data_IF_982295161862
#
_entry.id   IF_982295161862
#
_cell.length_a   1.000
_cell.length_b   1.000
_cell.length_c   1.000
_cell.angle_alpha   90.00
_cell.angle_beta   90.00
_cell.angle_gamma   90.00
#
_symmetry.space_group_name_H-M   'P 1'
#
loop_
_entity.id
_entity.type
_entity.pdbx_description
1 polymer ?
#
# COMPACT_ATOMS: atom_id res chain seq x y z
N UNK A 1 22.99 -26.87 30.44
CA UNK A 1 22.37 -26.02 31.03
C UNK A 1 23.03 -24.60 30.36
N UNK A 2 22.72 -23.96 29.46
CA UNK A 2 22.50 -22.02 29.53
C UNK A 2 24.20 -21.99 29.20
N UNK A 3 24.38 -21.05 28.32
CA UNK A 3 24.07 -19.42 27.91
C UNK A 3 24.30 -19.62 26.50
N UNK A 4 23.65 -19.10 25.96
CA UNK A 4 24.08 -17.78 25.21
C UNK A 4 23.10 -17.10 23.98
N UNK A 5 21.86 -16.78 25.25
CA UNK A 5 21.13 -15.45 24.57
C UNK A 5 20.36 -14.76 25.06
N UNK A 6 19.99 -13.25 24.81
CA UNK A 6 19.56 -12.22 26.44
C UNK A 6 20.38 -12.18 27.52
N UNK A 7 20.74 -10.81 27.11
CA UNK A 7 20.19 -9.39 26.94
C UNK A 7 20.99 -8.14 26.91
N UNK A 8 20.87 -7.53 26.53
CA UNK A 8 20.95 -5.88 27.21
C UNK A 8 19.85 -5.01 26.42
N UNK A 9 19.04 -4.53 27.10
CA UNK A 9 17.83 -3.50 26.93
C UNK A 9 18.25 -1.99 27.07
N UNK A 10 18.08 -0.97 26.42
CA UNK A 10 18.05 0.40 26.82
C UNK A 10 19.55 0.69 27.78
N UNK A 11 20.17 2.09 26.70
CA UNK A 11 20.45 3.26 27.19
C UNK A 11 20.37 4.23 26.13
N UNK A 12 19.13 5.02 26.35
CA UNK A 12 19.30 6.66 25.75
C UNK A 12 19.55 7.23 24.68
N UNK A 13 19.23 6.78 23.02
CA UNK A 13 18.58 8.42 22.52
C UNK A 13 16.74 7.79 21.98
N UNK A 14 15.90 8.25 21.86
CA UNK A 14 14.33 8.26 21.10
C UNK A 14 14.57 9.24 19.78
N UNK A 15 15.71 8.33 19.12
CA UNK A 15 15.99 8.36 17.77
C UNK A 15 15.64 7.37 16.56
N UNK A 16 14.55 6.94 16.25
CA UNK A 16 14.10 5.91 15.27
C UNK A 16 14.93 6.16 14.16
N UNK A 17 15.48 5.02 13.22
CA UNK A 17 16.26 5.43 12.50
C UNK A 17 15.79 5.86 10.97
N UNK A 18 14.70 6.64 10.86
CA UNK A 18 14.40 7.49 10.04
C UNK A 18 14.82 9.09 9.95
N UNK A 19 16.24 9.00 10.24
CA UNK A 19 16.90 10.00 9.44
C UNK A 19 18.21 10.45 8.97
N UNK A 20 17.89 9.95 7.75
CA UNK A 20 19.31 10.41 7.08
C UNK A 20 18.57 10.68 5.57
N UNK A 21 18.50 12.50 5.74
CA UNK A 21 19.00 12.76 4.48
C UNK A 21 18.20 12.50 2.88
N UNK A 22 17.34 13.16 2.90
CA UNK A 22 16.63 13.69 1.45
C UNK A 22 15.74 15.07 1.48
N UNK A 23 16.05 15.78 1.13
CA UNK A 23 15.19 17.37 1.37
C UNK A 23 13.79 17.28 1.84
N UNK A 24 13.76 18.25 2.31
CA UNK A 24 12.14 18.74 3.06
C UNK A 24 11.31 18.51 1.49
N UNK A 25 10.45 17.74 0.52
CA UNK A 25 9.52 17.59 0.35
C UNK A 25 8.34 17.24 0.78
N UNK A 26 7.50 18.34 1.90
CA UNK A 26 6.14 17.16 2.53
C UNK A 26 5.62 16.15 1.59
N UNK A 27 6.34 14.95 1.22
CA UNK A 27 5.66 13.84 0.72
C UNK A 27 4.36 14.21 1.75
N UNK A 28 2.77 14.34 1.48
CA UNK A 28 1.69 14.06 1.88
C UNK A 28 1.96 12.42 2.61
N UNK A 29 1.80 12.55 4.00
CA UNK A 29 1.92 11.45 4.28
C UNK A 29 0.56 10.38 4.34
N UNK A 30 1.17 9.69 2.95
CA UNK A 30 0.00 8.58 2.61
C UNK A 30 -0.06 7.61 3.80
N UNK A 31 -1.29 7.45 4.23
CA UNK A 31 -1.97 6.28 5.12
C UNK A 31 -1.51 5.21 4.61
N UNK A 32 -0.42 4.46 5.44
CA UNK A 32 0.40 3.58 5.31
C UNK A 32 -0.57 2.14 5.40
N UNK A 33 -0.51 1.99 3.68
CA UNK A 33 -1.19 0.65 3.22
C UNK A 33 -1.19 -0.75 3.57
N UNK A 34 -1.85 -1.44 4.63
CA UNK A 34 -1.41 -2.76 4.89
C UNK A 34 -2.43 -3.66 3.75
N UNK A 35 -1.53 -5.00 4.69
CA UNK A 35 -1.80 -6.09 3.71
C UNK A 35 -3.47 -6.47 4.13
N UNK A 36 -4.45 -6.92 3.62
CA UNK A 36 -6.00 -6.93 3.72
C UNK A 36 -6.71 -5.51 3.74
N UNK A 37 -6.24 -4.67 3.84
CA UNK A 37 -6.92 -3.42 3.46
C UNK A 37 -7.72 -3.14 2.18
N UNK A 38 -9.06 -2.77 2.79
CA UNK A 38 -9.91 -2.44 0.93
C UNK A 38 -9.37 -0.81 0.34
N UNK A 39 -9.63 -1.26 -0.90
CA UNK A 39 -8.85 -0.34 -1.63
C UNK A 39 -9.54 -0.51 -2.71
N UNK A 40 -10.03 0.86 -3.71
CA UNK A 40 -10.32 1.06 -4.63
C UNK A 40 -9.32 1.27 -6.03
N UNK A 41 -9.63 0.54 -6.96
CA UNK A 41 -8.61 0.47 -7.96
C UNK A 41 -9.80 1.15 -9.40
N UNK A 42 -9.04 2.58 -9.99
CA UNK A 42 -9.08 3.18 -10.83
C UNK A 42 -8.70 2.49 -12.36
N UNK A 43 -9.66 2.73 -13.40
CA UNK A 43 -9.48 2.55 -14.64
C UNK A 43 -8.41 3.53 -14.89
N UNK A 44 -7.58 3.17 -15.55
CA UNK A 44 -6.60 4.12 -16.58
C UNK A 44 -6.81 4.98 -17.39
N UNK A 45 -7.65 4.37 -18.30
CA UNK A 45 -8.38 4.69 -19.72
C UNK A 45 -9.43 5.63 -19.18
N UNK A 46 -9.01 6.99 -19.98
CA UNK A 46 -9.90 8.18 -19.88
C UNK A 46 -11.17 7.72 -19.87
N UNK A 47 -12.14 7.96 -19.64
CA UNK A 47 -13.76 8.10 -19.73
C UNK A 47 -13.90 8.87 -20.82
N UNK A 48 -14.30 8.34 -22.27
CA UNK A 48 -14.81 9.12 -23.03
C UNK A 48 -15.76 9.95 -22.72
N UNK A 49 -15.69 11.11 -22.52
CA UNK A 49 -16.54 12.20 -22.31
C UNK A 49 -17.82 11.97 -22.53
N UNK A 50 -18.83 11.88 -21.87
CA UNK A 50 -20.09 11.60 -21.63
C UNK A 50 -20.52 10.65 -21.20
N UNK A 51 -19.87 9.63 -20.80
CA UNK A 51 -19.68 8.39 -19.46
C UNK A 51 -19.67 8.70 -18.00
N UNK A 52 -20.57 8.27 -17.49
CA UNK A 52 -20.32 8.86 -15.98
C UNK A 52 -19.03 8.22 -15.43
N UNK A 53 -18.48 8.25 -14.69
CA UNK A 53 -16.84 7.87 -14.70
C UNK A 53 -17.19 6.60 -14.25
N UNK A 54 -16.19 5.67 -14.72
CA UNK A 54 -15.80 4.37 -13.76
C UNK A 54 -15.89 4.58 -12.39
N UNK A 55 -16.89 3.87 -11.78
CA UNK A 55 -17.04 4.15 -10.34
C UNK A 55 -15.57 2.58 -10.38
N UNK A 56 -14.38 3.19 -9.50
CA UNK A 56 -13.16 2.30 -9.36
C UNK A 56 -14.17 0.93 -8.57
N UNK A 57 -13.13 0.07 -8.63
CA UNK A 57 -13.23 -1.56 -7.86
C UNK A 57 -12.67 -1.09 -7.07
N UNK A 58 -13.92 -1.81 -5.82
CA UNK A 58 -13.08 -2.33 -4.65
C UNK A 58 -12.54 -3.50 -4.62
N UNK A 59 -11.29 -3.33 -4.22
CA UNK A 59 -10.58 -4.97 -3.43
C UNK A 59 -9.91 -4.89 -2.43
N UNK A 60 -8.74 -5.77 -1.85
CA UNK A 60 -8.56 -6.05 -1.25
C UNK A 60 -6.65 -5.90 -1.27
N UNK A 61 -6.10 -5.35 -0.50
CA UNK A 61 -4.54 -4.77 -1.31
C UNK A 61 -4.16 -6.42 -0.41
N UNK A 62 -3.02 -7.11 -1.29
CA UNK A 62 -2.21 -8.04 -0.59
C UNK A 62 -1.09 -8.33 -0.78
N UNK A 63 -0.29 -7.54 -1.49
CA UNK A 63 1.37 -7.35 -1.77
C UNK A 63 1.65 -6.66 -2.68
N UNK A 64 2.92 -5.76 -2.21
CA UNK A 64 3.97 -5.18 -3.34
C UNK A 64 4.77 -6.43 -4.12
N UNK A 65 4.52 -5.61 -5.63
CA UNK A 65 5.85 -6.80 -5.96
C UNK A 65 6.98 -5.56 -6.46
N UNK A 66 6.82 -4.45 -6.58
CA UNK A 66 8.15 -3.47 -6.36
C UNK A 66 7.43 -2.47 -6.59
N UNK A 67 8.01 -1.24 -6.90
CA UNK A 67 7.73 0.37 -6.61
C UNK A 67 6.34 0.88 -7.36
N UNK A 68 6.06 -0.21 -8.66
CA UNK A 68 5.43 0.36 -9.83
C UNK A 68 4.33 -0.77 -9.88
N UNK A 69 4.61 -1.86 -8.60
CA UNK A 69 3.30 -2.76 -9.70
C UNK A 69 2.50 -3.21 -7.64
N UNK A 70 1.50 -3.23 -7.37
CA UNK A 70 0.40 -3.68 -6.60
C UNK A 70 -0.42 -4.67 -6.67
N UNK A 71 0.05 -5.54 -5.83
CA UNK A 71 -1.46 -6.77 -5.97
C UNK A 71 -2.33 -6.27 -5.32
N UNK A 72 -3.74 -6.41 -5.78
CA UNK A 72 -5.07 -6.65 -5.53
C UNK A 72 -6.20 -7.48 -5.69
N UNK A 73 -6.41 -8.24 -4.50
CA UNK A 73 -7.27 -8.96 -4.99
C UNK A 73 -8.70 -8.51 -5.42
N UNK A 74 -9.41 -8.83 -6.26
CA UNK A 74 -10.82 -8.73 -6.88
C UNK A 74 -11.85 -9.58 -6.87
N UNK A 75 -12.88 -9.04 -6.63
CA UNK A 75 -13.72 -10.19 -6.68
C UNK A 75 -14.52 -10.42 -7.95
N UNK A 76 -14.87 -11.54 -8.30
CA UNK A 76 -15.37 -11.79 -9.80
C UNK A 76 -16.44 -12.79 -9.79
N UNK A 77 -17.26 -13.26 -10.40
CA UNK A 77 -18.30 -13.91 -10.35
C UNK A 77 -17.96 -15.51 -10.03
N UNK A 78 -16.34 -15.70 -9.96
CA UNK A 78 -16.06 -16.95 -9.78
C UNK A 78 -14.93 -17.14 -8.62
N UNK A 79 -15.01 -16.39 -7.73
CA UNK A 79 -14.08 -15.87 -6.81
C UNK A 79 -13.21 -14.49 -7.22
N UNK A 80 -12.36 -14.93 -5.74
CA UNK A 80 -11.03 -13.34 -6.01
C UNK A 80 -9.98 -13.93 -6.96
N UNK A 81 -9.64 -12.82 -7.75
CA UNK A 81 -8.20 -12.91 -8.88
C UNK A 81 -7.22 -12.21 -8.17
N UNK A 82 -6.12 -12.17 -8.65
CA UNK A 82 -5.07 -11.20 -8.10
C UNK A 82 -5.19 -10.06 -9.47
N UNK A 83 -4.92 -8.96 -9.56
CA UNK A 83 -5.15 -7.55 -10.43
C UNK A 83 -3.67 -7.30 -10.02
N UNK A 84 -2.61 -6.82 -10.93
CA UNK A 84 -1.38 -6.13 -10.89
C UNK A 84 -1.70 -4.33 -11.02
N UNK A 85 -1.50 -3.72 -10.50
CA UNK A 85 -1.74 -2.35 -10.89
C UNK A 85 -0.68 -1.51 -10.66
N UNK A 86 -0.71 -0.36 -10.85
CA UNK A 86 0.28 0.76 -10.55
C UNK A 86 -0.31 1.42 -9.04
N UNK A 87 0.63 1.85 -8.22
CA UNK A 87 -0.06 2.60 -7.12
C UNK A 87 -0.86 3.82 -6.94
N UNK A 88 -0.60 4.30 -8.00
CA UNK A 88 -1.19 5.99 -8.82
C UNK A 88 -2.79 5.54 -8.83
N UNK A 89 -3.03 4.62 -9.30
CA UNK A 89 -4.66 3.93 -9.38
C UNK A 89 -5.03 3.42 -8.41
N UNK A 90 -4.48 3.16 -7.22
CA UNK A 90 -5.03 2.93 -5.88
C UNK A 90 -5.30 3.60 -4.77
N UNK A 91 -6.78 3.63 -4.59
CA UNK A 91 -6.69 4.37 -3.43
C UNK A 91 -7.27 3.44 -2.17
N UNK A 92 -6.93 3.73 -0.67
CA UNK A 92 -7.60 3.64 0.77
C UNK A 92 -8.97 4.16 0.56
N UNK A 93 -9.93 2.68 1.36
CA UNK A 93 -10.93 2.81 1.89
C UNK A 93 -10.68 3.30 2.83
N UNK A 94 -11.67 3.93 3.79
CA UNK A 94 -11.31 4.94 5.09
C UNK A 94 -12.75 4.39 5.13
#
# INVERSE_FOLDING_TARGET
MVQQLNEVVSTVTEESPMKAVLGEEKAEEISPIAVGDRVVVYDPHPIKTGTKPMHGKEGIFASVENSSVMVVLIEKGNGWKPLQVHPSLVSLVR
#
